data_IF_025436368340
#
_entry.id   IF_025436368340
#
_cell.length_a   1.000
_cell.length_b   1.000
_cell.length_c   1.000
_cell.angle_alpha   90.00
_cell.angle_beta   90.00
_cell.angle_gamma   90.00
#
_symmetry.space_group_name_H-M   'P 1'
#
loop_
_entity.id
_entity.type
_entity.pdbx_description
1 polymer ?
#
# COMPACT_ATOMS: atom_id res chain seq x y z
N UNK A 1 5.01 11.61 -18.62
CA UNK A 1 4.39 10.65 -17.71
C UNK A 1 5.47 10.22 -17.09
N UNK A 2 5.56 9.50 -15.24
CA UNK A 2 6.82 8.68 -15.25
C UNK A 2 7.03 7.52 -16.12
N UNK A 3 7.92 6.79 -16.26
CA UNK A 3 7.91 5.76 -16.70
C UNK A 3 8.10 4.88 -15.65
N UNK A 4 8.12 3.21 -15.85
CA UNK A 4 8.19 2.45 -14.82
C UNK A 4 9.88 2.19 -14.09
N UNK A 5 10.41 2.44 -12.90
CA UNK A 5 11.49 2.21 -12.71
C UNK A 5 11.96 0.41 -13.26
N UNK A 6 12.76 0.83 -13.98
CA UNK A 6 13.53 -0.69 -14.66
C UNK A 6 14.83 -1.11 -13.33
N UNK A 7 14.61 -2.10 -12.94
CA UNK A 7 15.76 -2.90 -11.95
C UNK A 7 16.80 -3.29 -12.82
N UNK A 8 18.17 -3.39 -12.09
CA UNK A 8 19.08 -4.78 -12.19
C UNK A 8 18.89 -5.44 -12.80
N UNK A 9 19.47 -6.42 -13.93
CA UNK A 9 19.21 -7.61 -14.07
C UNK A 9 19.74 -8.07 -13.05
N UNK A 10 18.95 -8.84 -11.86
CA UNK A 10 19.59 -9.75 -10.89
C UNK A 10 19.19 -10.87 -10.75
N UNK A 11 19.31 -11.77 -9.80
CA UNK A 11 18.16 -13.25 -9.21
C UNK A 11 17.05 -12.34 -8.24
N UNK A 12 16.31 -12.97 -8.75
CA UNK A 12 14.64 -12.24 -8.50
C UNK A 12 14.74 -12.75 -6.56
N UNK A 13 15.39 -13.58 -6.35
CA UNK A 13 15.08 -13.87 -5.04
C UNK A 13 16.05 -13.09 -3.92
N UNK A 14 17.00 -12.85 -4.83
CA UNK A 14 17.96 -11.87 -3.82
C UNK A 14 17.40 -10.69 -3.26
N UNK A 15 16.65 -10.06 -5.07
CA UNK A 15 15.87 -8.89 -4.51
C UNK A 15 14.74 -8.32 -4.08
N UNK A 16 13.89 -9.84 -4.00
CA UNK A 16 12.55 -9.85 -3.27
C UNK A 16 12.94 -9.87 -1.44
N UNK A 17 14.15 -10.37 -1.20
CA UNK A 17 15.00 -10.54 0.34
C UNK A 17 15.24 -8.73 0.64
N UNK A 18 15.99 -8.33 -0.49
CA UNK A 18 16.19 -7.24 -0.18
C UNK A 18 15.37 -5.79 0.13
N UNK A 19 13.83 -6.53 0.00
CA UNK A 19 12.73 -5.44 -0.14
C UNK A 19 12.71 -4.76 1.09
N UNK A 20 12.24 -3.61 1.47
CA UNK A 20 11.87 -2.75 2.41
C UNK A 20 10.62 -1.91 2.29
N UNK A 21 9.47 -2.24 3.88
CA UNK A 21 8.55 -1.53 3.03
C UNK A 21 8.79 -0.46 4.52
N UNK A 22 8.31 1.02 4.39
CA UNK A 22 8.48 2.00 5.08
C UNK A 22 7.42 2.60 4.90
N UNK A 23 6.87 3.87 6.08
CA UNK A 23 6.21 5.16 6.04
C UNK A 23 6.62 6.05 5.54
N UNK A 24 6.43 6.72 4.71
CA UNK A 24 6.73 8.04 3.59
C UNK A 24 7.19 9.00 4.77
N UNK A 25 8.44 9.49 4.86
CA UNK A 25 8.19 11.07 5.32
C UNK A 25 7.22 12.10 4.77
N UNK A 26 7.00 12.39 5.84
CA UNK A 26 5.68 14.02 5.52
C UNK A 26 6.02 14.79 4.05
N UNK A 27 7.98 15.26 4.32
CA UNK A 27 8.49 15.71 2.77
C UNK A 27 8.23 14.66 1.78
N UNK A 28 7.84 13.91 1.76
CA UNK A 28 7.61 12.96 0.66
C UNK A 28 6.48 12.56 -0.39
N UNK A 29 5.44 13.24 0.84
CA UNK A 29 3.78 12.73 0.49
C UNK A 29 3.49 13.58 -1.15
N UNK A 30 4.24 14.45 -1.09
CA UNK A 30 3.31 15.28 -2.70
C UNK A 30 4.21 14.28 -3.91
N UNK A 31 5.31 13.29 -3.34
CA UNK A 31 5.58 12.96 -4.93
C UNK A 31 4.90 11.26 -4.50
N UNK A 32 4.98 10.62 -3.60
CA UNK A 32 4.24 9.88 -3.51
C UNK A 32 2.42 10.25 -3.90
N UNK A 33 2.25 11.46 -3.90
CA UNK A 33 0.53 11.68 -4.20
C UNK A 33 0.30 12.00 -5.41
N UNK A 34 1.87 12.59 -6.19
CA UNK A 34 2.02 12.19 -7.18
C UNK A 34 1.68 11.33 -8.50
N UNK A 35 2.80 10.36 -7.52
CA UNK A 35 3.14 8.43 -8.53
C UNK A 35 1.70 7.76 -8.85
N UNK A 36 1.10 7.97 -7.16
CA UNK A 36 -0.63 7.34 -7.35
C UNK A 36 -1.79 8.08 -8.64
N UNK A 37 -1.43 8.97 -8.16
CA UNK A 37 -2.62 9.95 -9.34
C UNK A 37 -2.28 9.61 -10.81
N UNK A 38 -0.66 9.07 -11.12
CA UNK A 38 -0.20 9.20 -12.61
C UNK A 38 -0.36 7.59 -12.63
N UNK A 39 -0.70 6.61 -11.86
CA UNK A 39 -0.09 5.33 -12.28
C UNK A 39 -1.29 4.32 -11.69
N UNK A 40 -2.21 5.05 -10.77
CA UNK A 40 -3.33 4.01 -10.39
C UNK A 40 -4.55 4.08 -11.35
N UNK A 41 -5.58 3.11 -11.41
CA UNK A 41 -6.21 2.83 -12.18
C UNK A 41 -7.25 4.56 -11.47
N UNK A 42 -7.54 4.69 -10.86
CA UNK A 42 -8.72 5.47 -10.23
C UNK A 42 -7.97 7.24 -10.32
N UNK A 43 -6.91 7.27 -10.68
CA UNK A 43 -6.45 8.48 -10.81
C UNK A 43 -6.32 10.11 -9.44
N UNK A 44 -6.28 8.83 -8.95
CA UNK A 44 -6.64 9.63 -7.33
C UNK A 44 -5.97 9.27 -6.05
N UNK A 45 -5.20 10.23 -5.47
CA UNK A 45 -4.09 9.53 -4.08
C UNK A 45 -4.89 9.96 -2.97
N UNK A 46 -6.14 10.27 -3.41
CA UNK A 46 -7.38 11.19 -1.70
C UNK A 46 -7.48 9.42 -0.82
N UNK A 47 -7.07 9.68 0.14
CA UNK A 47 -7.50 8.85 1.38
C UNK A 47 -8.25 9.26 1.89
N UNK A 48 -9.07 8.79 2.80
CA UNK A 48 -10.33 9.49 3.52
C UNK A 48 -10.21 9.02 5.10
N UNK A 49 -10.18 9.96 6.16
CA UNK A 49 -10.11 9.43 7.27
C UNK A 49 -8.64 8.98 7.92
N UNK A 50 -8.03 8.38 9.14
CA UNK A 50 -7.18 7.59 9.13
C UNK A 50 -6.20 7.14 7.90
N UNK A 51 -5.13 7.72 7.88
CA UNK A 51 -4.66 7.34 6.50
C UNK A 51 -2.82 6.96 6.75
N UNK A 52 -2.41 5.65 5.83
CA UNK A 52 -0.96 5.68 6.08
C UNK A 52 -0.58 5.20 4.42
N UNK A 53 0.49 5.87 4.31
CA UNK A 53 1.26 5.68 2.98
C UNK A 53 2.59 4.97 3.29
N UNK A 54 2.39 3.81 2.55
CA UNK A 54 3.46 3.28 2.92
C UNK A 54 4.54 3.05 1.03
N UNK A 55 5.83 2.60 0.97
CA UNK A 55 6.42 3.11 0.12
C UNK A 55 7.37 1.38 0.27
N UNK A 56 7.79 0.58 -0.92
CA UNK A 56 8.42 -0.14 -1.15
C UNK A 56 9.57 0.36 -1.90
N UNK A 57 10.64 -0.33 -1.41
CA UNK A 57 12.26 0.31 -2.11
C UNK A 57 13.08 -1.46 -2.26
N UNK A 58 13.84 -0.96 -2.98
CA UNK A 58 15.29 -1.88 -2.80
C UNK A 58 16.17 -1.47 -2.18
N UNK A 59 17.66 -2.30 -2.37
CA UNK A 59 18.44 -2.21 -1.57
C UNK A 59 19.08 -0.90 -2.10
N UNK A 60 18.85 0.01 -2.73
CA UNK A 60 19.53 0.92 -3.77
C UNK A 60 18.81 2.16 -3.07
N UNK A 61 17.12 1.93 -2.42
CA UNK A 61 16.56 2.86 -2.26
C UNK A 61 15.57 3.47 -3.26
N UNK A 62 15.48 2.80 -4.37
CA UNK A 62 15.03 3.16 -5.30
C UNK A 62 12.89 2.64 -4.75
N UNK A 63 12.38 3.62 -5.39
CA UNK A 63 10.59 3.06 -5.42
C UNK A 63 9.81 2.30 -6.30
N UNK A 64 9.52 1.10 -5.66
CA UNK A 64 8.93 -0.06 -6.35
C UNK A 64 7.52 -0.18 -6.42
N UNK A 65 7.14 0.30 -5.40
CA UNK A 65 5.53 0.05 -5.20
C UNK A 65 5.26 1.00 -4.01
N UNK A 66 4.24 1.29 -4.12
CA UNK A 66 3.20 2.81 -3.52
C UNK A 66 2.13 1.89 -2.66
N UNK A 67 1.63 1.86 -1.14
CA UNK A 67 0.58 1.42 -0.72
C UNK A 67 -0.14 2.10 -0.07
N UNK A 68 -1.42 2.82 0.05
CA UNK A 68 -1.87 3.17 0.46
C UNK A 68 -3.07 2.96 1.49
N UNK A 69 -3.46 3.08 2.97
CA UNK A 69 -4.16 2.59 3.86
C UNK A 69 -5.17 3.36 3.93
N UNK A 70 -7.03 3.51 4.48
CA UNK A 70 -7.16 4.73 4.79
C UNK A 70 -8.45 3.59 6.01
N UNK A 71 -9.27 4.71 6.67
CA UNK A 71 -10.18 3.95 7.15
C UNK A 71 -11.09 3.58 6.71
N UNK A 72 -11.60 2.30 7.33
CA UNK A 72 -12.69 1.40 6.70
C UNK A 72 -13.90 2.48 6.56
N UNK A 73 -14.81 2.06 5.15
CA UNK A 73 -15.93 2.51 4.94
C UNK A 73 -17.20 2.34 6.46
N UNK A 74 -17.20 3.14 6.76
CA UNK A 74 -18.64 3.26 7.88
C UNK A 74 -20.06 2.35 7.45
N UNK A 75 -20.91 2.64 6.70
CA UNK A 75 -21.37 1.15 6.36
C UNK A 75 -20.75 0.94 4.99
N UNK A 76 -20.78 -0.62 5.35
CA UNK A 76 -20.64 -1.57 4.16
C UNK A 76 -21.17 -3.21 4.59
N UNK A 77 -22.22 -3.08 4.12
CA UNK A 77 -23.30 -3.78 4.13
C UNK A 77 -22.29 -5.42 4.33
N UNK A 78 -22.07 -5.83 3.22
CA UNK A 78 -20.78 -7.14 2.84
C UNK A 78 -20.11 -7.37 3.71
N UNK A 79 -19.39 -6.26 4.74
CA UNK A 79 -18.51 -6.95 5.70
C UNK A 79 -19.45 -6.92 6.93
N UNK A 80 -20.19 -6.09 6.82
CA UNK A 80 -20.73 -5.92 8.38
C UNK A 80 -21.73 -7.19 8.15
N UNK A 81 -21.79 -7.66 7.85
CA UNK A 81 -22.88 -8.89 7.44
C UNK A 81 -21.87 -10.62 7.62
N UNK A 82 -20.65 -10.51 6.94
CA UNK A 82 -19.49 -11.34 6.93
C UNK A 82 -19.43 -11.09 8.42
N UNK A 83 -19.41 -10.19 9.20
CA UNK A 83 -18.49 -9.83 10.77
C UNK A 83 -19.36 -10.18 11.89
N UNK A 84 -20.64 -9.98 11.37
CA UNK A 84 -21.69 -10.57 12.46
C UNK A 84 -22.32 -9.39 13.43
N UNK A 85 -21.81 -8.27 12.79
CA UNK A 85 -21.34 -7.20 14.11
C UNK A 85 -23.08 -6.60 14.20
N UNK A 86 -23.07 -6.01 15.36
CA UNK A 86 -24.22 -5.37 15.73
C UNK A 86 -23.74 -3.77 15.62
N UNK A 87 -25.02 -3.08 15.29
CA UNK A 87 -24.67 -1.74 14.96
C UNK A 87 -23.59 -0.80 16.07
N UNK A 88 -23.44 -1.36 17.42
CA UNK A 88 -22.27 -1.06 19.10
C UNK A 88 -21.64 -1.47 18.59
N UNK A 89 -21.23 -2.87 18.46
CA UNK A 89 -19.89 -3.26 17.52
C UNK A 89 -19.41 -2.86 16.57
N UNK A 90 -19.84 -2.57 15.57
CA UNK A 90 -19.28 -2.08 14.01
C UNK A 90 -18.56 -0.29 14.71
N UNK A 91 -19.15 0.37 15.59
CA UNK A 91 -18.93 1.43 15.82
C UNK A 91 -17.52 1.15 16.72
N UNK A 92 -17.40 0.78 17.68
CA UNK A 92 -16.41 0.08 18.61
C UNK A 92 -15.51 -0.24 17.81
N UNK A 93 -15.57 -0.72 16.77
CA UNK A 93 -14.50 -2.24 16.11
C UNK A 93 -13.88 -1.51 15.02
N UNK A 94 -14.99 -0.60 13.85
CA UNK A 94 -14.29 0.14 12.66
C UNK A 94 -13.19 1.09 13.15
N UNK A 95 -12.62 1.69 13.78
CA UNK A 95 -11.75 2.50 14.07
C UNK A 95 -10.07 1.69 13.93
N UNK A 96 -10.53 0.26 14.14
CA UNK A 96 -9.75 -0.62 14.24
C UNK A 96 -8.71 -1.62 13.00
N UNK A 97 -9.93 -1.04 11.86
CA UNK A 97 -9.95 -1.84 10.61
C UNK A 97 -9.86 -0.61 9.53
N UNK A 98 -8.51 -1.10 8.88
CA UNK A 98 -7.82 -0.59 7.79
C UNK A 98 -7.86 -0.85 6.38
N UNK A 99 -8.78 -0.26 5.23
CA UNK A 99 -8.29 -0.31 4.23
C UNK A 99 -7.33 -0.28 2.96
N UNK A 100 -6.91 -1.42 2.45
CA UNK A 100 -6.27 -1.20 1.21
C UNK A 100 -7.05 -0.33 0.44
N UNK A 101 -7.04 1.04 0.12
CA UNK A 101 -6.76 2.22 -0.42
C UNK A 101 -6.57 1.95 -1.91
N UNK A 102 -5.30 2.27 -1.89
CA UNK A 102 -4.22 2.10 -3.27
C UNK A 102 -2.88 1.40 -3.11
N UNK A 103 -3.02 0.88 -4.48
CA UNK A 103 -1.61 -0.36 -4.58
C UNK A 103 -1.03 -0.31 -5.79
N UNK A 104 -0.23 0.77 -6.14
CA UNK A 104 0.81 0.81 -7.12
C UNK A 104 2.07 0.11 -7.52
N UNK A 105 2.23 -0.57 -8.82
CA UNK A 105 3.19 -1.10 -8.83
C UNK A 105 4.19 -0.39 -9.87
N UNK A 106 5.77 0.33 -9.20
CA UNK A 106 6.02 1.10 -10.21
C UNK A 106 7.22 0.62 -11.19
N UNK A 107 7.84 -0.86 -10.38
CA UNK A 107 8.73 -1.44 -11.32
C UNK A 107 8.08 -2.36 -12.51
N UNK A 108 9.39 -2.66 -13.14
CA UNK A 108 8.48 -3.36 -14.20
C UNK A 108 7.93 -4.92 -13.88
N UNK A 109 7.07 -4.88 -14.34
CA UNK A 109 6.35 -6.39 -14.17
C UNK A 109 6.97 -7.58 -14.38
N UNK A 110 7.21 -7.87 -15.57
CA UNK A 110 7.88 -8.79 -16.45
C UNK A 110 9.63 -9.10 -15.68
N UNK A 111 9.67 -8.17 -14.77
CA UNK A 111 11.48 -8.09 -14.21
C UNK A 111 10.94 -8.88 -13.01
N UNK A 112 9.28 -8.51 -12.36
CA UNK A 112 9.48 -8.81 -10.84
C UNK A 112 8.16 -9.61 -10.56
N UNK A 113 8.07 -10.36 -10.95
CA UNK A 113 6.10 -10.68 -10.76
C UNK A 113 5.67 -11.33 -8.98
N UNK A 114 6.66 -11.40 -8.77
CA UNK A 114 6.20 -11.92 -6.97
C UNK A 114 6.67 -10.42 -6.53
N UNK A 115 6.69 -9.19 -6.84
CA UNK A 115 7.35 -8.05 -5.98
C UNK A 115 5.66 -7.79 -5.30
N UNK A 116 4.52 -7.81 -6.10
CA UNK A 116 3.35 -7.57 -5.16
C UNK A 116 2.80 -8.00 -4.04
N UNK A 117 3.28 -9.33 -4.34
CA UNK A 117 2.96 -10.62 -3.19
C UNK A 117 3.66 -9.92 -1.86
N UNK A 118 5.13 -10.18 -2.16
CA UNK A 118 5.86 -10.18 -1.30
C UNK A 118 6.01 -8.88 -0.59
N UNK A 119 5.72 -7.73 -1.27
CA UNK A 119 5.52 -6.50 -1.01
C UNK A 119 4.25 -5.88 -0.14
N UNK A 120 3.11 -6.55 -0.51
CA UNK A 120 1.92 -6.66 0.58
C UNK A 120 2.46 -7.41 1.72
N UNK A 121 2.75 -8.42 2.08
CA UNK A 121 3.46 -9.57 3.17
C UNK A 121 4.14 -8.61 3.93
N UNK A 122 4.83 -7.98 3.68
CA UNK A 122 6.32 -7.31 4.36
C UNK A 122 5.44 -6.12 5.31
N UNK A 123 4.47 -5.41 4.16
CA UNK A 123 3.41 -3.95 4.64
C UNK A 123 2.43 -4.74 5.90
N UNK A 124 1.54 -6.05 5.50
CA UNK A 124 0.81 -6.60 6.35
C UNK A 124 1.23 -6.92 8.07
N UNK A 125 2.93 -7.16 7.99
CA UNK A 125 3.56 -7.26 9.21
C UNK A 125 3.31 -6.45 10.31
N UNK A 126 4.02 -5.36 9.46
CA UNK A 126 4.26 -3.69 10.20
C UNK A 126 2.78 -3.26 10.32
N UNK A 127 1.51 -3.52 9.72
CA UNK A 127 0.62 -2.38 9.54
C UNK A 127 -0.32 -2.17 11.21
N UNK A 128 -0.36 -3.51 11.81
CA UNK A 128 -0.99 -3.68 13.32
C UNK A 128 -0.13 -2.42 13.86
N UNK A 129 1.38 -2.71 14.06
CA UNK A 129 1.46 -1.26 14.98
C UNK A 129 1.63 -0.01 14.13
N UNK A 130 1.61 0.24 13.13
CA UNK A 130 1.44 1.39 12.53
C UNK A 130 0.34 2.08 12.43
N UNK A 131 -0.97 0.88 12.51
CA UNK A 131 -2.42 1.59 12.76
C UNK A 131 -2.65 2.26 13.79
#
# INVERSE_FOLDING_TARGET
MPKPQRLPVRDEQAVLEELRVDLIPAKQKTKWDRWVRQRHYLKSARLVGEQLRYVVTDARGRWLALIGWSAAALHLKARDQSLEWTDAQREARLPLLAQNSRYVILADRQQRPNLATRAMALCLHRLSGDW
#
